data_IF_116698924887
#
_entry.id   IF_116698924887
#
_cell.length_a   1.000
_cell.length_b   1.000
_cell.length_c   1.000
_cell.angle_alpha   90.00
_cell.angle_beta   90.00
_cell.angle_gamma   90.00
#
_symmetry.space_group_name_H-M   'P 1'
#
loop_
_entity.id
_entity.type
_entity.pdbx_description
1 polymer ?
#
# COMPACT_ATOMS: atom_id res chain seq x y z
N UNK A 1 -11.01 -2.04 12.09
CA UNK A 1 -9.59 -1.48 11.20
C UNK A 1 -8.13 -2.10 11.59
N UNK A 2 -7.43 -2.68 11.37
CA UNK A 2 -6.15 -2.80 11.74
C UNK A 2 -4.90 -1.37 11.33
N UNK A 3 -4.08 -1.33 12.67
CA UNK A 3 -3.34 -0.19 12.80
C UNK A 3 -1.76 -0.67 12.75
N UNK A 4 -1.20 -0.38 11.65
CA UNK A 4 0.70 -0.72 12.10
C UNK A 4 1.57 0.42 12.31
N UNK A 5 2.36 0.03 13.79
CA UNK A 5 2.98 1.13 14.28
C UNK A 5 4.28 1.56 13.44
N UNK A 6 4.11 2.87 13.28
CA UNK A 6 5.42 3.15 12.91
C UNK A 6 6.95 2.76 12.31
N UNK A 7 7.57 2.39 11.78
CA UNK A 7 8.46 1.77 11.34
C UNK A 7 9.85 2.21 10.53
N UNK A 8 10.77 2.07 11.09
CA UNK A 8 12.54 2.67 10.06
C UNK A 8 12.81 1.30 9.34
N UNK A 9 12.28 0.19 9.46
CA UNK A 9 12.98 -0.90 8.48
C UNK A 9 11.91 -1.64 8.04
N UNK A 10 12.01 -2.99 7.95
CA UNK A 10 10.95 -3.56 7.10
C UNK A 10 9.46 -4.04 8.34
N UNK A 11 8.17 -3.73 7.40
CA UNK A 11 7.28 -3.96 8.24
C UNK A 11 6.27 -4.85 7.38
N UNK A 12 5.85 -6.12 7.94
CA UNK A 12 4.86 -7.01 7.78
C UNK A 12 3.90 -6.79 8.20
N UNK A 13 2.72 -6.04 7.54
CA UNK A 13 1.47 -6.15 8.19
C UNK A 13 0.75 -7.73 8.09
N UNK A 14 -0.11 -7.71 8.62
CA UNK A 14 -1.11 -9.01 8.41
C UNK A 14 -2.25 -8.59 7.36
N UNK A 15 -2.65 -9.92 6.52
CA UNK A 15 -3.84 -9.71 5.71
C UNK A 15 -4.60 -9.23 6.88
N UNK A 16 -5.73 -8.10 6.32
CA UNK A 16 -6.52 -7.61 6.33
C UNK A 16 -8.36 -7.40 5.98
N UNK A 17 -9.27 -7.84 6.16
CA UNK A 17 -10.26 -7.61 5.79
C UNK A 17 -11.31 -6.74 5.87
N UNK A 18 -10.69 -5.34 6.01
CA UNK A 18 -11.04 -4.16 6.10
C UNK A 18 -9.85 -3.03 5.97
N UNK A 19 -10.06 -1.73 6.58
CA UNK A 19 -9.51 -0.66 6.71
C UNK A 19 -8.08 -0.87 7.70
N UNK A 20 -6.99 -1.14 6.47
CA UNK A 20 -5.62 -1.02 7.28
C UNK A 20 -5.15 0.20 6.87
N UNK A 21 -4.11 0.95 7.98
CA UNK A 21 -4.03 2.06 8.15
C UNK A 21 -2.35 1.76 8.57
N UNK A 22 -0.97 2.44 7.87
CA UNK A 22 0.28 2.18 8.47
C UNK A 22 0.76 3.84 8.14
N UNK A 23 1.15 4.24 9.37
CA UNK A 23 1.21 5.96 9.93
C UNK A 23 3.02 6.70 8.72
N UNK A 24 3.38 5.78 9.09
CA UNK A 24 4.83 6.17 8.21
C UNK A 24 5.68 4.98 8.29
N UNK A 25 6.24 4.82 7.22
CA UNK A 25 6.83 3.44 6.94
C UNK A 25 8.52 3.87 6.29
N UNK A 26 9.98 3.79 7.42
CA UNK A 26 10.75 3.96 6.52
C UNK A 26 11.73 2.88 6.18
N UNK A 27 11.62 2.36 4.84
CA UNK A 27 12.28 0.85 4.54
C UNK A 27 11.43 0.00 3.77
N UNK A 28 10.97 -1.43 4.00
CA UNK A 28 10.22 -2.06 3.33
C UNK A 28 8.99 -2.29 4.16
N UNK A 29 7.50 -1.87 3.54
CA UNK A 29 6.08 -2.20 4.09
C UNK A 29 5.83 -3.43 2.51
N UNK A 30 5.46 -4.51 3.65
CA UNK A 30 4.49 -5.33 3.03
C UNK A 30 3.15 -5.73 3.63
N UNK A 31 2.25 -6.11 2.94
CA UNK A 31 0.73 -6.55 3.34
C UNK A 31 0.42 -7.17 2.29
N UNK A 32 0.45 -8.64 2.66
CA UNK A 32 0.34 -9.92 1.64
C UNK A 32 -0.90 -9.85 1.06
N UNK A 33 -2.21 -9.23 2.07
CA UNK A 33 -3.78 -9.04 1.30
C UNK A 33 -3.95 -8.20 2.05
N UNK A 34 -4.96 -7.24 1.39
CA UNK A 34 -5.80 -6.23 2.14
C UNK A 34 -7.60 -6.09 1.51
N UNK A 35 -8.18 -6.60 1.82
CA UNK A 35 -9.72 -6.81 1.53
C UNK A 35 -10.67 -5.22 2.11
N UNK A 36 -10.29 -3.95 1.51
CA UNK A 36 -10.87 -2.80 2.55
C UNK A 36 -10.08 -1.53 1.73
N UNK A 37 -9.55 -0.87 2.51
CA UNK A 37 -8.91 0.74 2.29
C UNK A 37 -7.27 0.36 3.06
N UNK A 38 -6.29 0.27 1.95
CA UNK A 38 -5.12 0.55 2.57
C UNK A 38 -4.70 1.96 2.68
N UNK A 39 -4.52 2.69 3.57
CA UNK A 39 -3.82 3.95 3.94
C UNK A 39 -2.32 3.97 4.23
N UNK A 40 -1.31 4.49 3.89
CA UNK A 40 0.12 4.40 3.77
C UNK A 40 0.37 6.33 3.29
N UNK A 41 0.20 6.95 4.63
CA UNK A 41 0.44 8.56 3.97
C UNK A 41 2.22 8.88 3.89
N UNK A 42 2.93 8.14 4.65
CA UNK A 42 3.95 8.49 3.92
C UNK A 42 5.13 7.05 4.24
N UNK A 43 5.45 6.90 3.24
CA UNK A 43 6.43 5.72 2.60
C UNK A 43 7.69 6.44 1.96
N UNK A 44 8.88 5.69 2.91
CA UNK A 44 10.14 5.76 2.21
C UNK A 44 10.80 4.55 1.59
N UNK A 45 10.90 3.84 0.89
CA UNK A 45 11.32 2.44 0.27
C UNK A 45 10.58 1.75 -0.75
N UNK A 46 9.74 0.28 -0.16
CA UNK A 46 9.65 -0.21 -1.14
C UNK A 46 8.23 -0.53 -0.11
N UNK A 47 6.92 -0.30 -0.87
CA UNK A 47 5.42 -0.45 -0.43
C UNK A 47 5.18 -2.07 -1.48
N UNK A 48 4.70 -3.14 -1.03
CA UNK A 48 4.36 -3.98 -1.96
C UNK A 48 2.97 -4.57 -1.23
N UNK A 49 2.00 -4.96 -1.82
CA UNK A 49 0.65 -5.29 -2.18
C UNK A 49 0.16 -5.94 -2.71
N UNK A 50 1.02 -7.61 -2.93
CA UNK A 50 0.75 -8.20 -3.93
C UNK A 50 -1.01 -8.29 -3.95
N UNK A 51 -2.21 -8.84 -2.97
CA UNK A 51 -3.57 -8.81 -3.65
C UNK A 51 -3.94 -7.34 -2.76
N UNK A 52 -4.39 -6.29 -3.57
CA UNK A 52 -5.45 -5.53 -2.74
C UNK A 52 -6.80 -5.41 -3.59
N UNK A 53 -8.06 -5.60 -2.94
CA UNK A 53 -9.10 -5.36 -3.16
C UNK A 53 -10.13 -4.48 -2.61
N UNK A 54 -10.10 -3.69 -3.03
CA UNK A 54 -10.46 -1.98 -2.71
C UNK A 54 -9.77 -0.63 -2.95
N UNK A 55 -9.89 0.34 -2.13
CA UNK A 55 -9.20 1.63 -1.92
C UNK A 55 -7.63 1.38 -1.63
N UNK A 56 -6.21 1.43 -2.33
CA UNK A 56 -5.22 1.79 -1.97
C UNK A 56 -4.49 3.24 -1.91
N UNK A 57 -4.19 4.45 -0.70
CA UNK A 57 -4.01 5.22 -1.22
C UNK A 57 -2.63 5.79 -0.16
N UNK A 58 -1.67 6.03 -1.28
CA UNK A 58 -0.51 6.46 -0.77
C UNK A 58 0.08 7.79 -1.04
N UNK A 59 -0.32 9.21 -0.09
CA UNK A 59 -0.16 10.08 -0.51
C UNK A 59 1.34 10.96 -0.65
N UNK A 60 2.32 10.43 0.04
CA UNK A 60 3.56 10.80 -0.10
C UNK A 60 4.61 9.24 -0.30
N UNK A 61 4.74 8.99 -1.23
CA UNK A 61 5.70 7.70 -1.63
C UNK A 61 7.39 8.29 -2.05
N UNK A 62 8.07 7.58 -1.49
CA UNK A 62 9.49 7.80 -1.96
C UNK A 62 10.12 6.15 -2.15
N UNK A 63 10.32 6.16 -3.41
CA UNK A 63 10.26 4.58 -3.43
C UNK A 63 9.80 3.83 -4.57
N UNK A 64 9.48 2.70 -4.57
CA UNK A 64 8.97 1.87 -5.45
C UNK A 64 7.42 1.57 -4.22
N UNK A 65 6.15 1.55 -5.29
CA UNK A 65 5.45 0.59 -5.18
C UNK A 65 4.72 -0.50 -5.69
N UNK A 66 4.60 -1.62 -5.40
CA UNK A 66 4.07 -2.78 -6.18
C UNK A 66 3.11 -3.35 -5.90
N UNK A 67 2.04 -3.34 -6.37
CA UNK A 67 0.40 -4.01 -6.47
C UNK A 67 -0.29 -4.68 -7.71
N UNK A 68 0.30 -5.64 -7.82
CA UNK A 68 0.50 -6.40 -9.09
C UNK A 68 -0.89 -7.07 -9.44
N UNK A 69 -1.94 -7.55 -8.61
CA UNK A 69 -3.31 -7.86 -8.55
C UNK A 69 -4.08 -6.70 -7.44
N UNK A 70 -4.49 -5.28 -7.86
CA UNK A 70 -5.57 -4.48 -7.35
C UNK A 70 -6.87 -4.88 -8.14
N UNK A 71 -7.68 -4.73 -7.50
CA UNK A 71 -8.94 -4.29 -7.98
C UNK A 71 -9.74 -3.23 -7.47
N UNK A 72 -9.86 -2.28 -7.43
CA UNK A 72 -10.35 -1.12 -6.85
C UNK A 72 -9.54 0.38 -7.28
N UNK A 73 -9.48 1.24 -6.38
CA UNK A 73 -9.01 2.34 -6.83
C UNK A 73 -7.65 2.29 -6.14
N UNK A 74 -6.50 3.10 -6.85
CA UNK A 74 -4.84 3.21 -6.55
C UNK A 74 -4.73 4.99 -6.37
N UNK A 75 -4.07 5.34 -5.46
CA UNK A 75 -3.98 7.01 -5.56
C UNK A 75 -2.84 7.52 -4.89
N UNK A 76 -1.96 7.70 -5.87
CA UNK A 76 -0.58 7.70 -5.42
C UNK A 76 -0.23 9.47 -5.82
N UNK A 77 -0.49 10.36 -5.58
CA UNK A 77 -0.05 11.95 -5.69
C UNK A 77 1.28 12.31 -5.96
N UNK A 78 2.01 11.91 -4.76
CA UNK A 78 3.13 12.53 -5.01
C UNK A 78 3.95 11.01 -4.37
N UNK A 79 3.95 10.68 -5.68
CA UNK A 79 5.43 9.23 -5.41
C UNK A 79 6.63 9.92 -6.72
N UNK A 80 8.02 9.97 -5.89
CA UNK A 80 9.31 9.71 -6.28
C UNK A 80 9.69 8.54 -6.52
N UNK A 81 9.30 7.70 -7.50
CA UNK A 81 10.18 6.71 -7.88
C UNK A 81 8.95 5.36 -8.83
N UNK A 82 9.28 4.45 -8.29
CA UNK A 82 8.55 3.31 -9.75
C UNK A 82 7.00 3.00 -9.10
N UNK A 83 6.03 3.24 -9.89
CA UNK A 83 5.01 2.47 -9.67
C UNK A 83 4.43 1.35 -10.67
N UNK A 84 4.28 0.09 -9.89
CA UNK A 84 3.78 -1.24 -11.31
C UNK A 84 2.80 -1.69 -10.25
N UNK A 85 1.69 -1.63 -11.35
CA UNK A 85 0.22 -2.13 -11.44
C UNK A 85 -0.01 -2.87 -12.84
N UNK A 86 0.72 -4.31 -12.75
CA UNK A 86 0.19 -5.26 -13.74
C UNK A 86 -1.49 -5.65 -14.21
N UNK A 87 -2.13 -5.93 -13.38
CA UNK A 87 -3.15 -6.24 -12.73
C UNK A 87 -4.04 -4.95 -12.15
N UNK A 88 -4.70 -3.83 -12.46
CA UNK A 88 -5.61 -2.79 -12.38
C UNK A 88 -6.64 -2.72 -12.57
N UNK A 89 -7.59 -3.59 -12.37
CA UNK A 89 -9.25 -3.83 -12.54
C UNK A 89 -9.74 -2.39 -11.72
N UNK A 90 -10.16 -1.48 -12.58
CA UNK A 90 -10.47 -0.65 -12.08
C UNK A 90 -12.06 -0.11 -11.95
N UNK A 91 -13.24 -0.58 -10.82
CA UNK A 91 -14.34 -0.56 -11.04
C UNK A 91 -15.59 0.50 -12.14
N UNK A 92 -15.90 -0.26 -12.98
CA UNK A 92 -16.68 1.14 -13.84
C UNK A 92 -17.64 1.74 -13.01
#
# INVERSE_FOLDING_TARGET
SLSCPASSGSLSCPASSGSLSCPASSGSLSCPASSGSLSCPASSGSLSCPASSGSLSCPASSGSLSCPASSGSLSCPASSGSLSCPASSAPS
#
